data_IF_323173123309
#
_entry.id   IF_323173123309
#
_cell.length_a   1.000
_cell.length_b   1.000
_cell.length_c   1.000
_cell.angle_alpha   90.00
_cell.angle_beta   90.00
_cell.angle_gamma   90.00
#
_symmetry.space_group_name_H-M   'P 1'
#
loop_
_entity.id
_entity.type
_entity.pdbx_description
1 polymer ?
#
# COMPACT_ATOMS: atom_id res chain seq x y z
N UNK A 1 5.24 19.57 27.86
CA UNK A 1 3.98 19.88 26.68
C UNK A 1 4.32 18.53 25.92
N UNK A 2 3.20 17.81 26.18
CA UNK A 2 3.55 16.78 25.45
C UNK A 2 3.62 17.38 23.51
N UNK A 3 4.25 17.12 22.45
CA UNK A 3 5.02 17.24 21.06
C UNK A 3 3.29 16.98 20.73
N UNK A 4 2.67 17.46 19.59
CA UNK A 4 1.47 16.74 19.18
C UNK A 4 2.11 15.71 18.39
N UNK A 5 0.99 14.61 18.92
CA UNK A 5 1.29 12.97 18.04
C UNK A 5 1.01 13.40 16.65
N UNK A 6 2.06 13.04 16.36
CA UNK A 6 2.24 13.13 14.59
C UNK A 6 1.40 11.85 13.83
N UNK A 7 0.56 12.54 12.92
CA UNK A 7 -0.39 11.31 12.28
C UNK A 7 1.02 10.75 11.01
N UNK A 8 1.07 9.40 10.97
CA UNK A 8 1.58 8.71 9.64
C UNK A 8 0.78 8.46 8.45
N UNK A 9 -0.22 8.44 8.67
CA UNK A 9 -1.16 8.72 7.98
C UNK A 9 -2.61 9.54 8.20
N UNK A 10 -3.16 10.39 7.09
CA UNK A 10 -4.05 10.63 6.65
C UNK A 10 -4.72 10.64 5.36
N UNK A 11 -6.02 10.02 5.74
CA UNK A 11 -6.80 9.82 4.32
C UNK A 11 -7.84 11.12 4.87
N UNK A 12 -8.33 12.20 3.63
CA UNK A 12 -9.25 13.38 3.99
C UNK A 12 -10.25 13.03 2.81
N UNK A 13 -11.55 12.49 2.96
CA UNK A 13 -12.38 13.13 1.92
C UNK A 13 -12.70 12.10 0.36
N UNK A 14 -11.79 10.89 0.51
CA UNK A 14 -11.75 10.00 -0.10
C UNK A 14 -12.71 9.53 -0.92
N UNK A 15 -12.57 9.38 -2.33
CA UNK A 15 -14.18 8.89 -3.53
C UNK A 15 -13.09 8.24 -4.40
N UNK A 16 -13.46 6.89 -4.26
CA UNK A 16 -13.15 5.41 -4.99
C UNK A 16 -14.11 5.18 -6.05
N UNK A 17 -14.19 4.75 -7.34
CA UNK A 17 -14.85 4.37 -7.95
C UNK A 17 -14.47 3.55 -9.30
N UNK A 18 -15.12 2.36 -9.64
CA UNK A 18 -14.97 1.83 -10.80
C UNK A 18 -15.98 2.12 -11.98
N UNK A 19 -15.08 2.53 -13.26
CA UNK A 19 -15.91 2.33 -14.28
C UNK A 19 -15.91 0.90 -15.32
N UNK A 20 -17.17 0.37 -15.85
CA UNK A 20 -17.08 -0.70 -16.23
C UNK A 20 -17.87 -0.52 -17.14
N UNK A 21 -18.32 -0.81 -18.47
CA UNK A 21 -19.41 -1.03 -19.62
C UNK A 21 -20.90 -0.72 -19.20
N UNK A 22 -21.14 -1.11 -17.82
CA UNK A 22 -22.60 -0.89 -17.31
C UNK A 22 -22.75 0.32 -16.72
N UNK A 23 -21.17 1.20 -16.61
CA UNK A 23 -21.34 2.40 -15.71
C UNK A 23 -20.49 2.48 -14.82
N UNK A 24 -20.45 3.60 -13.81
CA UNK A 24 -20.29 3.82 -12.63
C UNK A 24 -20.35 2.98 -11.30
N UNK A 25 -19.30 2.95 -10.56
CA UNK A 25 -19.77 2.28 -9.05
C UNK A 25 -18.82 2.77 -8.42
N UNK A 26 -19.51 3.56 -7.30
CA UNK A 26 -19.05 4.48 -6.54
C UNK A 26 -18.56 3.15 -4.80
N UNK A 27 -17.09 2.85 -5.03
CA UNK A 27 -16.59 1.98 -4.45
C UNK A 27 -16.47 2.05 -3.04
N UNK A 28 -16.12 3.33 -2.52
CA UNK A 28 -15.12 4.39 -1.46
C UNK A 28 -16.39 5.99 -1.44
N UNK A 29 -16.63 6.27 -0.67
CA UNK A 29 -17.61 7.05 -1.09
C UNK A 29 -16.79 8.24 0.95
N UNK A 30 -16.30 9.51 0.41
CA UNK A 30 -16.28 10.24 1.36
C UNK A 30 -15.33 9.89 2.75
N UNK A 31 -14.50 9.13 2.94
CA UNK A 31 -14.06 8.43 4.19
C UNK A 31 -12.56 9.24 4.42
N UNK A 32 -13.15 9.44 5.26
CA UNK A 32 -11.72 10.65 6.25
C UNK A 32 -11.62 9.66 7.72
N UNK A 33 -9.94 9.16 7.78
CA UNK A 33 -9.66 8.70 8.99
C UNK A 33 -7.80 9.80 8.80
N UNK A 34 -7.60 9.22 10.01
CA UNK A 34 -6.11 9.65 10.73
C UNK A 34 -5.59 8.38 11.57
N UNK A 35 -4.32 7.86 11.39
CA UNK A 35 -3.38 7.14 12.07
C UNK A 35 -2.18 7.66 12.61
N UNK A 36 -2.05 7.39 13.83
CA UNK A 36 -1.13 8.11 14.48
C UNK A 36 0.37 7.06 14.35
N UNK A 37 1.65 7.39 15.25
CA UNK A 37 2.48 6.60 15.12
C UNK A 37 2.47 5.85 16.55
N UNK A 38 2.55 4.57 16.17
CA UNK A 38 2.14 3.43 17.06
C UNK A 38 0.56 2.83 17.76
N UNK A 39 -0.34 3.49 16.37
CA UNK A 39 -1.61 3.58 16.86
C UNK A 39 -2.14 2.53 16.02
N UNK A 40 -3.30 1.45 16.15
CA UNK A 40 -3.61 0.36 15.35
C UNK A 40 -5.24 0.95 14.95
N UNK A 41 -5.48 1.11 13.80
CA UNK A 41 -7.15 1.27 13.15
C UNK A 41 -7.24 0.20 12.45
N UNK A 42 -9.08 -0.42 12.62
CA UNK A 42 -9.21 -1.91 12.30
C UNK A 42 -10.23 -1.14 11.75
N UNK A 43 -10.51 -1.67 10.13
CA UNK A 43 -11.50 -1.04 9.22
C UNK A 43 -12.48 -2.42 9.30
N UNK A 44 -13.53 -2.07 9.70
CA UNK A 44 -14.51 -3.23 9.88
C UNK A 44 -15.86 -3.03 8.40
N UNK A 45 -16.51 -4.06 8.46
CA UNK A 45 -17.84 -4.15 7.33
C UNK A 45 -17.97 -5.59 6.75
N UNK A 46 -19.20 -5.41 6.18
CA UNK A 46 -19.67 -6.62 5.28
C UNK A 46 -18.67 -6.96 4.32
N UNK A 47 -18.79 -8.00 3.54
CA UNK A 47 -18.07 -8.23 2.33
C UNK A 47 -18.38 -7.46 1.20
N UNK A 48 -17.30 -7.36 0.07
CA UNK A 48 -18.11 -5.97 -0.47
C UNK A 48 -18.45 -4.48 -0.25
N UNK A 49 -17.99 -4.13 0.94
CA UNK A 49 -18.37 -2.61 1.14
C UNK A 49 -17.13 -1.62 1.10
N UNK A 50 -16.12 -1.89 0.34
CA UNK A 50 -14.98 -1.19 0.01
C UNK A 50 -13.79 -0.99 0.91
N UNK A 51 -13.80 -2.32 1.44
CA UNK A 51 -12.68 -1.65 2.50
C UNK A 51 -10.90 -2.20 1.98
N UNK A 52 -11.31 -3.30 1.34
CA UNK A 52 -9.78 -4.06 0.15
C UNK A 52 -9.16 -2.80 -0.55
N UNK A 53 -11.02 -1.90 -1.30
CA UNK A 53 -10.26 -0.87 -2.68
C UNK A 53 -9.81 0.37 -1.53
N UNK A 54 -10.20 0.45 -0.41
CA UNK A 54 -10.00 1.65 0.05
C UNK A 54 -8.22 1.68 0.45
N UNK A 55 -7.88 0.20 1.06
CA UNK A 55 -6.44 0.00 1.41
C UNK A 55 -5.64 0.30 -0.23
N UNK A 56 -6.03 -0.83 -1.30
CA UNK A 56 -5.40 -0.62 -2.35
C UNK A 56 -4.99 1.02 -2.91
N UNK A 57 -6.34 1.80 -2.68
CA UNK A 57 -6.36 3.22 -2.80
C UNK A 57 -4.92 3.60 -2.63
N UNK A 58 -4.95 3.53 -0.86
CA UNK A 58 -4.10 4.20 -0.23
C UNK A 58 -2.25 3.99 -0.72
N UNK A 59 -2.14 2.64 -1.21
CA UNK A 59 -0.88 1.93 -1.91
C UNK A 59 -1.23 2.22 -3.36
N UNK A 60 -2.21 2.78 -3.66
CA UNK A 60 -2.14 3.52 -5.09
C UNK A 60 -1.79 1.88 -6.00
N UNK A 61 -2.73 0.49 -5.99
CA UNK A 61 -2.36 -0.52 -6.15
C UNK A 61 -4.27 -1.35 -6.47
N UNK A 62 -4.93 0.07 -7.23
CA UNK A 62 -6.33 -0.27 -7.47
C UNK A 62 -5.81 -0.73 -9.37
N UNK A 63 -6.55 -1.61 -9.89
CA UNK A 63 -6.97 -2.03 -11.17
C UNK A 63 -7.33 -0.40 -12.00
N UNK A 64 -6.73 -0.64 -13.72
CA UNK A 64 -7.30 0.56 -14.31
C UNK A 64 -8.20 0.72 -14.37
N UNK A 65 -9.24 0.21 -14.21
CA UNK A 65 -10.75 0.27 -13.82
C UNK A 65 -10.95 0.78 -12.94
N UNK A 66 -10.23 1.18 -11.97
CA UNK A 66 -10.49 1.84 -11.16
C UNK A 66 -10.15 3.53 -10.34
N UNK A 67 -10.83 4.40 -9.96
CA UNK A 67 -9.72 5.98 -10.23
C UNK A 67 -10.44 6.63 -8.59
N UNK A 68 -9.06 6.94 -8.50
CA UNK A 68 -9.65 8.39 -7.15
C UNK A 68 -9.95 9.26 -7.86
N UNK A 69 -11.48 9.87 -7.17
CA UNK A 69 -12.50 10.63 -8.00
C UNK A 69 -11.92 12.33 -7.24
N UNK A 70 -11.95 12.08 -5.43
CA UNK A 70 -11.57 13.13 -4.89
C UNK A 70 -10.59 12.65 -3.71
N UNK A 71 -10.34 13.51 -2.61
CA UNK A 71 -10.18 13.98 -1.21
C UNK A 71 -8.11 13.50 -1.80
N UNK A 72 -7.10 13.17 -0.20
CA UNK A 72 -6.39 13.56 -0.23
C UNK A 72 -5.53 11.74 1.02
N UNK A 73 -4.55 11.90 -0.12
CA UNK A 73 -3.93 10.56 0.96
C UNK A 73 -2.14 11.51 1.50
N UNK A 74 -2.34 12.02 2.72
CA UNK A 74 -0.86 12.26 3.23
C UNK A 74 -0.38 11.58 3.96
N UNK A 75 1.19 10.75 3.84
CA UNK A 75 1.88 10.10 4.67
C UNK A 75 3.02 10.62 5.07
N UNK A 76 3.34 10.58 6.49
CA UNK A 76 4.06 11.51 7.62
C UNK A 76 4.36 13.23 7.30
N UNK A 77 3.10 13.61 6.57
CA UNK A 77 2.83 15.08 6.51
C UNK A 77 3.20 15.36 4.86
N UNK A 78 3.78 14.23 4.20
CA UNK A 78 3.72 14.38 2.63
C UNK A 78 2.17 14.24 1.57
N UNK A 79 1.58 14.91 0.99
CA UNK A 79 0.66 14.67 0.13
C UNK A 79 1.34 13.46 -1.32
N UNK A 80 0.82 12.07 -1.18
CA UNK A 80 1.16 11.48 -1.84
C UNK A 80 0.04 11.04 -3.30
N UNK A 81 -1.30 11.42 -3.38
CA UNK A 81 -2.52 11.52 -3.93
C UNK A 81 -1.83 11.46 -5.68
N UNK A 82 -1.35 12.47 -5.75
CA UNK A 82 -0.94 12.46 -7.16
C UNK A 82 0.52 11.64 -7.99
N UNK A 83 1.26 10.96 -6.61
CA UNK A 83 2.70 10.34 -6.76
C UNK A 83 2.23 9.54 -8.15
N UNK A 84 3.28 9.67 -9.08
CA UNK A 84 3.57 8.64 -9.70
C UNK A 84 4.13 7.09 -9.57
N UNK A 85 3.88 6.31 -10.20
CA UNK A 85 4.62 4.49 -10.16
C UNK A 85 5.89 5.10 -9.54
N UNK A 86 6.85 5.22 -10.55
CA UNK A 86 8.54 5.54 -9.99
C UNK A 86 8.06 6.27 -8.32
N UNK A 87 7.43 7.29 -8.12
CA UNK A 87 7.72 7.57 -6.47
C UNK A 87 6.91 7.05 -5.85
N UNK A 88 5.78 5.91 -6.10
CA UNK A 88 5.11 4.87 -5.27
C UNK A 88 6.28 3.84 -4.80
N UNK A 89 6.89 3.55 -6.26
CA UNK A 89 8.11 2.62 -5.92
C UNK A 89 8.82 2.76 -5.10
N UNK A 90 9.75 4.06 -4.47
CA UNK A 90 10.36 4.90 -3.16
C UNK A 90 9.68 4.99 -2.39
N UNK A 91 8.33 4.24 -1.86
CA UNK A 91 7.87 4.04 -0.84
C UNK A 91 7.22 3.24 -0.18
N UNK A 92 6.97 2.12 -1.09
CA UNK A 92 6.18 1.29 -1.21
C UNK A 92 7.25 0.06 -0.62
N UNK A 93 7.01 -0.40 0.57
CA UNK A 93 8.20 -1.55 1.27
C UNK A 93 9.18 -0.73 2.07
N UNK A 94 9.03 0.66 2.20
CA UNK A 94 10.18 1.47 2.81
C UNK A 94 9.22 2.17 4.09
N UNK A 95 8.19 2.93 3.61
CA UNK A 95 7.43 3.61 3.98
C UNK A 95 6.29 3.20 5.10
N UNK A 96 5.38 2.05 3.91
CA UNK A 96 4.32 1.37 4.46
C UNK A 96 4.41 -0.21 3.44
N UNK A 97 3.73 -1.32 3.81
CA UNK A 97 3.60 -2.06 2.70
C UNK A 97 2.15 -2.72 3.23
N UNK A 98 1.61 -3.76 2.68
CA UNK A 98 0.60 -4.50 2.47
C UNK A 98 1.05 -5.40 2.20
N UNK A 99 -0.18 -6.24 3.21
CA UNK A 99 -0.08 -8.13 3.55
C UNK A 99 -1.30 -7.98 2.76
N UNK A 100 -1.38 -9.47 1.19
CA UNK A 100 -2.48 -9.21 0.53
C UNK A 100 -3.51 -10.76 1.04
N UNK A 101 -5.05 -10.73 1.39
CA UNK A 101 -5.56 -11.74 1.64
C UNK A 101 -5.03 -13.39 1.38
N UNK A 102 -4.92 -13.26 0.11
CA UNK A 102 -4.35 -14.78 -0.49
C UNK A 102 -2.55 -14.56 -0.53
N UNK A 103 -2.36 -15.42 0.46
CA UNK A 103 -0.66 -15.91 0.25
C UNK A 103 -0.54 -16.63 -0.59
N UNK A 104 -0.94 -17.75 -1.40
CA UNK A 104 -0.68 -18.57 -2.22
C UNK A 104 -0.52 -17.55 -3.40
N UNK A 105 -1.09 -16.72 -3.77
CA UNK A 105 -0.64 -16.03 -5.62
C UNK A 105 0.77 -14.89 -5.11
N UNK A 106 1.39 -14.62 -3.71
CA UNK A 106 1.91 -13.77 -3.53
C UNK A 106 3.41 -14.25 -4.44
N UNK A 107 3.69 -15.54 -4.44
CA UNK A 107 4.80 -16.23 -4.89
C UNK A 107 4.87 -16.68 -6.54
N UNK A 108 5.63 -16.10 -7.19
CA UNK A 108 5.56 -16.92 -8.86
C UNK A 108 6.26 -18.20 -8.57
N UNK A 109 5.10 -19.53 -8.54
CA UNK A 109 5.63 -20.64 -8.85
C UNK A 109 7.20 -21.41 -9.94
N UNK A 110 7.23 -20.58 -10.51
CA UNK A 110 8.07 -20.80 -11.70
C UNK A 110 9.30 -20.04 -11.60
N UNK A 111 9.74 -19.53 -10.45
CA UNK A 111 10.80 -18.77 -10.17
C UNK A 111 11.26 -18.77 -8.16
N UNK A 112 12.64 -19.29 -8.37
CA UNK A 112 13.15 -19.56 -6.95
C UNK A 112 12.46 -18.84 -5.58
N UNK A 113 12.39 -18.91 -4.57
CA UNK A 113 12.12 -18.10 -3.40
C UNK A 113 12.85 -17.51 -3.41
N UNK A 114 14.49 -17.95 -3.20
CA UNK A 114 15.31 -17.31 -2.55
C UNK A 114 15.49 -15.66 -3.63
N UNK A 115 15.24 -16.09 -5.34
CA UNK A 115 15.25 -15.25 -5.70
C UNK A 115 13.99 -13.82 -5.88
N UNK A 116 13.37 -14.43 -5.43
CA UNK A 116 12.22 -13.61 -5.51
C UNK A 116 12.52 -12.53 -3.91
N UNK A 117 12.72 -13.09 -2.91
CA UNK A 117 13.29 -12.87 -1.79
C UNK A 117 14.39 -11.49 -2.13
N UNK A 118 15.21 -11.67 -2.87
CA UNK A 118 16.52 -11.20 -3.03
C UNK A 118 15.98 -10.13 -3.57
N UNK A 119 15.07 -10.52 -4.50
CA UNK A 119 14.58 -8.92 -5.15
C UNK A 119 14.15 -8.15 -4.52
N UNK A 120 13.60 -7.99 -3.58
CA UNK A 120 12.30 -7.52 -2.77
C UNK A 120 13.26 -6.72 -2.08
N UNK A 121 14.76 -7.53 -1.53
CA UNK A 121 15.79 -6.46 -0.64
C UNK A 121 16.40 -5.63 -1.99
N UNK A 122 16.80 -6.28 -3.34
CA UNK A 122 17.68 -5.60 -3.78
C UNK A 122 16.75 -3.88 -4.72
N UNK A 123 15.81 -4.06 -4.83
CA UNK A 123 14.78 -2.94 -4.87
C UNK A 123 15.14 -2.06 -4.37
N UNK A 124 15.26 -2.10 -2.65
CA UNK A 124 15.36 -1.17 -1.83
C UNK A 124 16.85 -1.05 -1.26
N UNK A 125 17.98 -1.82 -1.63
CA UNK A 125 18.97 -1.49 -1.44
C UNK A 125 20.11 -2.23 -2.87
N UNK A 126 20.07 -1.38 -3.34
CA UNK A 126 20.70 -1.96 -5.07
C UNK A 126 22.37 -2.07 -5.25
N UNK A 127 22.75 -2.02 -3.82
CA UNK A 127 24.31 -1.88 -3.99
C UNK A 127 24.63 -3.22 -2.86
N UNK A 128 23.57 -3.59 -2.37
CA UNK A 128 24.20 -5.00 -1.38
C UNK A 128 24.81 -6.05 -2.66
N UNK A 129 26.00 -6.34 -2.05
CA UNK A 129 26.42 -8.18 -2.41
C UNK A 129 25.44 -8.88 -3.05
N UNK A 130 25.86 -10.21 -3.63
CA UNK A 130 24.69 -11.24 -3.10
C UNK A 130 25.14 -12.12 -2.09
N UNK A 131 25.98 -12.06 -1.44
CA UNK A 131 26.49 -12.62 -0.18
C UNK A 131 25.55 -12.09 1.11
N UNK A 132 25.59 -10.86 0.76
CA UNK A 132 24.50 -10.04 1.72
C UNK A 132 23.02 -10.15 1.97
N UNK A 133 23.06 -10.12 0.62
CA UNK A 133 21.39 -10.57 0.13
C UNK A 133 20.91 -12.07 0.68
N UNK A 134 21.67 -13.38 0.45
CA UNK A 134 21.80 -13.93 0.84
C UNK A 134 21.23 -14.51 2.18
N UNK A 135 22.47 -13.82 3.39
CA UNK A 135 22.50 -14.13 4.84
C UNK A 135 21.02 -12.86 5.22
N UNK A 136 20.87 -12.04 4.76
CA UNK A 136 19.02 -11.10 5.05
C UNK A 136 18.26 -12.20 4.51
N UNK A 137 18.43 -12.83 3.69
CA UNK A 137 17.11 -13.84 2.85
C UNK A 137 16.88 -14.99 4.55
N UNK A 138 18.01 -15.63 4.71
CA UNK A 138 18.30 -16.70 5.78
C UNK A 138 17.49 -16.11 7.06
N UNK A 139 18.19 -15.22 7.56
CA UNK A 139 17.34 -14.19 8.56
C UNK A 139 16.01 -14.50 8.77
N UNK A 140 15.19 -14.32 7.99
CA UNK A 140 14.09 -14.22 7.74
C UNK A 140 12.96 -15.49 7.38
N UNK A 141 14.14 -16.95 7.40
CA UNK A 141 13.28 -17.86 7.34
C UNK A 141 13.71 -18.67 8.73
#
# INVERSE_FOLDING_TARGET
MKQPEKNVLEVKNLSVSFHSTAGEVQAVRDVSFSLKKGEVLAIVGESGCGKSVLCKSIMKLLPRSAQIKSGKILLNGTDITDYKEKEMQKIRGSAFSMIFQDPMTSLNPTIKIGQQIAEAILVHHPKKSREEVYNLSLIHI
#
